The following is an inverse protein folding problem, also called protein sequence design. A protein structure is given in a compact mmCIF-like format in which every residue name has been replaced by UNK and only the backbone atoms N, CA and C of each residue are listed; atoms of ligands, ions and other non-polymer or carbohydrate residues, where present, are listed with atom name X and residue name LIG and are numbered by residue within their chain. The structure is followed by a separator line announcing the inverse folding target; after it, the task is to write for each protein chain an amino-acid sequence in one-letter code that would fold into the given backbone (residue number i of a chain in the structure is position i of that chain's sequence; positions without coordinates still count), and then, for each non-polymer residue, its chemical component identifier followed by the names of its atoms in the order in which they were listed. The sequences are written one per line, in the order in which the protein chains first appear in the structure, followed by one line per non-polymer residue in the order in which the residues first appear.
data_IF_530151337313
#
_entry.id   IF_530151337313
#
_cell.length_a   1.000
_cell.length_b   1.000
_cell.length_c   1.000
_cell.angle_alpha   90.00
_cell.angle_beta   90.00
_cell.angle_gamma   90.00
#
_symmetry.space_group_name_H-M   'P 1'
#
loop_
_entity.id
_entity.type
_entity.pdbx_description
1 polymer ?
#
# COMPACT_ATOMS: atom_id res chain seq x y z
N UNK A 1 29.34 11.93 -8.56
CA UNK A 1 30.57 11.90 -9.71
C UNK A 1 31.85 11.37 -8.97
N UNK A 2 32.85 10.53 -9.09
CA UNK A 2 34.22 9.86 -8.53
C UNK A 2 35.23 11.24 -8.46
N UNK A 3 35.27 12.44 -9.40
CA UNK A 3 36.44 13.25 -9.75
C UNK A 3 35.48 14.44 -9.56
N UNK A 4 35.95 15.79 -9.15
CA UNK A 4 35.79 16.70 -8.53
C UNK A 4 35.89 17.54 -9.57
N UNK A 5 36.49 17.44 -11.11
CA UNK A 5 36.26 17.79 -12.47
C UNK A 5 35.21 17.46 -12.87
N UNK A 6 34.12 17.08 -12.69
CA UNK A 6 32.96 16.07 -13.60
C UNK A 6 31.65 17.38 -13.62
N UNK A 7 30.96 17.24 -14.76
CA UNK A 7 29.87 17.45 -15.05
C UNK A 7 28.91 16.75 -14.76
N UNK A 8 27.46 17.55 -14.03
CA UNK A 8 26.41 16.34 -13.95
C UNK A 8 25.22 17.64 -14.25
N UNK A 9 24.31 16.71 -15.05
CA UNK A 9 23.15 17.21 -15.26
C UNK A 9 22.12 15.46 -14.68
N UNK A 10 20.84 16.32 -14.29
CA UNK A 10 19.59 15.21 -14.69
C UNK A 10 18.43 15.73 -15.27
N UNK A 11 17.67 15.13 -16.29
CA UNK A 11 16.94 15.60 -16.70
C UNK A 11 15.20 14.14 -16.81
N UNK A 12 14.11 14.61 -16.54
CA UNK A 12 13.36 13.56 -17.11
C UNK A 12 13.13 13.08 -18.37
N UNK A 13 13.00 11.88 -18.54
CA UNK A 13 13.10 10.84 -19.62
C UNK A 13 12.15 11.65 -21.05
N UNK A 14 13.30 11.75 -22.01
CA UNK A 14 11.85 12.30 -23.37
C UNK A 14 12.63 14.16 -23.13
N UNK A 15 13.08 14.30 -22.55
CA UNK A 15 13.58 16.00 -22.19
C UNK A 15 14.42 16.33 -23.06
N UNK A 16 14.73 17.12 -23.91
CA UNK A 16 16.14 17.60 -24.08
C UNK A 16 17.15 17.54 -23.23
N UNK A 17 18.14 16.71 -23.84
CA UNK A 17 19.62 17.12 -22.92
C UNK A 17 20.11 17.93 -22.59
N UNK A 18 20.41 18.03 -20.58
CA UNK A 18 20.59 19.66 -20.62
C UNK A 18 21.67 20.19 -21.38
N UNK A 19 22.35 21.55 -21.42
CA UNK A 19 23.53 21.78 -21.42
C UNK A 19 24.15 21.53 -19.92
N UNK A 20 25.41 20.73 -19.98
CA UNK A 20 26.09 20.40 -18.72
C UNK A 20 27.21 21.74 -18.45
N UNK A 21 27.28 22.62 -17.87
CA UNK A 21 27.59 24.09 -17.09
C UNK A 21 28.17 23.45 -16.03
N UNK A 22 28.10 22.69 -15.33
CA UNK A 22 28.56 22.86 -13.93
C UNK A 22 29.68 22.54 -14.00
N UNK A 23 30.95 23.11 -13.28
CA UNK A 23 32.37 22.36 -13.37
C UNK A 23 32.89 21.75 -11.92
N UNK A 24 33.28 21.19 -11.68
CA UNK A 24 34.33 20.87 -10.34
C UNK A 24 32.97 20.51 -9.51
N UNK A 25 31.71 19.88 -9.86
CA UNK A 25 31.00 18.73 -8.60
C UNK A 25 31.35 17.38 -8.76
N UNK A 26 31.35 17.21 -7.09
CA UNK A 26 31.14 15.81 -6.94
C UNK A 26 29.71 15.83 -6.59
N UNK A 27 28.76 16.14 -6.32
CA UNK A 27 28.01 15.60 -5.96
C UNK A 27 26.71 17.21 -6.05
N UNK A 28 25.86 17.26 -6.66
CA UNK A 28 24.33 18.02 -6.70
C UNK A 28 22.99 17.55 -6.26
N UNK A 29 22.39 18.23 -5.44
CA UNK A 29 21.34 17.88 -5.36
C UNK A 29 20.20 18.35 -6.07
N UNK A 30 18.94 17.20 -6.34
CA UNK A 30 18.00 17.50 -7.41
C UNK A 30 16.88 17.46 -6.47
N UNK A 31 15.86 17.85 -6.40
CA UNK A 31 14.19 17.85 -6.20
C UNK A 31 13.69 16.91 -7.20
N UNK A 32 13.06 15.93 -6.81
CA UNK A 32 12.26 15.16 -7.71
C UNK A 32 10.90 15.61 -7.26
N UNK A 33 10.26 15.82 -7.81
CA UNK A 33 8.45 15.71 -7.30
C UNK A 33 7.43 13.98 -7.75
N UNK A 34 7.46 13.24 -6.80
CA UNK A 34 6.36 12.25 -7.45
C UNK A 34 5.58 12.76 -6.30
N UNK A 35 4.31 12.99 -7.61
CA UNK A 35 2.74 13.61 -6.64
C UNK A 35 1.60 12.48 -6.79
N UNK A 36 2.07 11.71 -7.64
CA UNK A 36 1.36 10.65 -7.43
C UNK A 36 2.08 8.98 -7.69
N UNK A 37 1.16 8.18 -6.59
CA UNK A 37 1.62 6.93 -7.01
C UNK A 37 1.17 6.34 -7.95
N UNK A 38 2.54 5.94 -9.16
CA UNK A 38 1.91 5.45 -10.75
C UNK A 38 3.08 3.99 -10.29
N UNK A 39 2.08 2.95 -11.21
CA UNK A 39 2.85 2.12 -11.58
C UNK A 39 3.75 2.02 -12.78
N UNK A 40 3.97 2.73 -13.09
CA UNK A 40 4.75 3.27 -14.14
C UNK A 40 6.02 4.20 -13.29
N UNK A 41 7.17 3.66 -13.29
CA UNK A 41 8.24 4.48 -13.00
C UNK A 41 8.56 5.98 -13.85
N UNK A 42 8.64 6.78 -13.20
CA UNK A 42 9.00 8.25 -13.47
C UNK A 42 10.82 7.66 -13.84
N UNK A 43 11.16 7.99 -15.37
CA UNK A 43 12.19 7.77 -15.69
C UNK A 43 13.26 9.49 -15.89
N UNK A 44 14.20 9.24 -14.79
CA UNK A 44 15.07 10.36 -15.56
C UNK A 44 16.51 9.74 -16.12
N UNK A 45 17.22 10.59 -17.02
CA UNK A 45 18.50 10.31 -17.40
C UNK A 45 19.71 11.51 -16.45
N UNK A 46 20.32 10.92 -16.37
CA UNK A 46 21.57 11.42 -15.22
C UNK A 46 22.74 11.66 -16.25
N UNK A 47 23.22 12.75 -16.88
CA UNK A 47 24.61 13.09 -17.49
C UNK A 47 25.72 13.64 -16.43
N UNK A 48 26.62 12.91 -17.22
CA UNK A 48 27.58 12.47 -16.67
C UNK A 48 29.09 13.34 -17.51
N UNK A 49 29.77 13.66 -17.45
CA UNK A 49 30.88 14.31 -18.57
C UNK A 49 32.33 14.54 -17.74
N UNK A 50 33.01 14.45 -18.24
CA UNK A 50 34.52 14.97 -17.57
C UNK A 50 34.71 16.45 -18.00
N UNK A 51 35.47 16.80 -16.83
CA UNK A 51 36.32 18.46 -17.99
C UNK A 51 36.99 18.04 -19.06
N UNK A 52 37.21 16.73 -19.47
CA UNK A 52 38.09 17.25 -20.46
C UNK A 52 36.91 16.68 -21.56
N UNK A 53 36.04 17.74 -21.86
CA UNK A 53 34.83 18.14 -23.11
C UNK A 53 35.33 16.75 -24.53
N UNK A 54 36.21 16.43 -24.78
CA UNK A 54 36.57 15.60 -25.85
C UNK A 54 36.60 14.06 -25.25
N UNK A 55 35.87 13.63 -24.32
CA UNK A 55 35.00 12.31 -23.50
C UNK A 55 33.89 11.99 -24.04
N UNK A 56 33.09 11.24 -24.37
CA UNK A 56 31.75 11.10 -24.20
C UNK A 56 31.09 11.69 -22.94
N UNK A 57 29.78 11.93 -23.43
CA UNK A 57 28.74 12.18 -22.05
C UNK A 57 28.26 10.67 -21.47
N UNK A 58 28.45 10.35 -20.33
CA UNK A 58 27.99 9.02 -20.41
C UNK A 58 26.39 9.25 -19.50
N UNK A 59 25.59 8.27 -20.10
CA UNK A 59 24.52 8.40 -19.12
C UNK A 59 24.13 7.27 -17.94
N UNK A 60 23.15 7.74 -17.39
CA UNK A 60 22.75 6.83 -16.41
C UNK A 60 21.08 6.74 -16.55
N UNK A 61 20.34 5.64 -16.30
CA UNK A 61 18.97 5.77 -15.85
C UNK A 61 18.63 5.62 -14.50
N UNK A 62 17.67 6.65 -13.93
CA UNK A 62 17.19 6.20 -12.83
C UNK A 62 15.95 6.18 -13.29
N UNK A 63 15.04 4.72 -12.36
CA UNK A 63 13.98 4.45 -12.43
C UNK A 63 13.25 4.91 -10.90
N UNK A 64 12.50 5.84 -11.00
CA UNK A 64 11.40 6.03 -9.38
C UNK A 64 10.13 5.56 -9.70
N UNK A 65 9.75 5.06 -8.42
CA UNK A 65 8.03 4.83 -8.01
C UNK A 65 7.76 5.22 -7.03
N UNK A 66 6.61 5.50 -7.15
CA UNK A 66 6.08 5.96 -5.45
C UNK A 66 5.07 4.47 -5.68
N UNK A 67 5.20 4.19 -3.75
CA UNK A 67 4.20 3.48 -3.41
C UNK A 67 2.98 4.17 -2.95
N UNK A 68 2.04 3.48 -3.26
CA UNK A 68 0.61 4.00 -2.93
C UNK A 68 0.26 3.85 -1.38
N UNK A 69 -0.18 4.92 -0.80
CA UNK A 69 -1.04 4.98 -0.04
C UNK A 69 -2.55 4.48 0.42
N UNK A 70 -3.03 3.87 -0.64
CA UNK A 70 -4.65 4.05 -0.26
C UNK A 70 -4.54 2.50 0.16
N UNK A 71 -5.41 2.68 1.21
CA UNK A 71 -5.73 1.16 1.97
C UNK A 71 -7.31 0.81 2.21
N UNK A 72 -7.79 1.50 1.38
CA UNK A 72 -9.89 1.95 1.69
C UNK A 72 -9.86 0.31 1.21
N UNK A 73 -11.47 0.27 2.02
CA UNK A 73 -12.05 -1.08 1.34
C UNK A 73 -13.12 -0.23 0.32
N UNK A 74 -13.16 -1.04 -0.53
CA UNK A 74 -14.04 -0.26 -2.14
C UNK A 74 -15.28 -0.99 -1.56
N UNK A 75 -15.46 -2.64 -1.60
CA UNK A 75 -16.72 -3.17 -1.16
C UNK A 75 -16.45 -3.78 0.08
N UNK A 76 -17.69 -4.26 0.92
CA UNK A 76 -18.09 -5.81 1.61
C UNK A 76 -19.30 -5.79 1.02
N UNK A 77 -19.40 -7.01 0.69
CA UNK A 77 -20.66 -7.85 0.29
C UNK A 77 -20.56 -9.30 1.09
N UNK A 78 -22.15 -9.76 1.31
CA UNK A 78 -22.71 -10.27 1.74
C UNK A 78 -23.49 -11.61 0.64
N UNK A 79 -22.99 -11.99 -1.11
CA UNK A 79 -23.55 -12.58 -1.90
C UNK A 79 -23.53 -11.32 -2.53
N UNK A 80 -25.03 -11.13 -2.98
CA UNK A 80 -25.44 -9.57 -3.90
C UNK A 80 -25.69 -8.59 -3.04
N UNK A 81 -25.29 -8.56 -1.61
CA UNK A 81 -26.21 -7.52 -0.31
C UNK A 81 -24.81 -6.81 -0.04
N UNK A 82 -24.66 -5.68 -0.49
CA UNK A 82 -23.97 -4.81 0.39
C UNK A 82 -23.71 -4.37 1.69
N UNK A 83 -23.03 -4.70 3.08
CA UNK A 83 -22.65 -3.56 3.86
C UNK A 83 -23.28 -2.26 3.74
N UNK A 84 -23.79 -2.24 4.92
CA UNK A 84 -24.04 -0.54 5.20
C UNK A 84 -22.93 -0.41 6.01
N UNK A 85 -22.51 1.07 5.60
CA UNK A 85 -21.30 1.66 6.17
C UNK A 85 -22.04 2.82 7.00
N UNK A 86 -21.43 2.70 8.32
CA UNK A 86 -21.44 3.38 9.44
C UNK A 86 -20.07 4.04 10.21
N UNK A 87 -20.06 5.31 10.64
CA UNK A 87 -18.99 6.04 11.16
C UNK A 87 -18.95 5.30 12.45
N UNK A 88 -17.82 5.35 13.15
CA UNK A 88 -17.86 4.91 14.41
C UNK A 88 -17.35 6.34 15.32
N UNK A 89 -17.83 6.75 16.34
CA UNK A 89 -18.02 7.76 17.47
C UNK A 89 -16.52 8.02 17.29
N UNK A 90 -16.35 9.24 17.59
CA UNK A 90 -15.27 9.94 18.15
C UNK A 90 -13.19 8.76 17.53
N UNK A 91 -14.00 8.28 16.34
CA UNK A 91 -12.75 7.94 15.94
C UNK A 91 -12.49 8.09 14.15
N UNK A 92 -11.47 7.97 13.68
CA UNK A 92 -11.41 7.51 12.06
C UNK A 92 -11.48 6.30 11.52
N UNK A 93 -11.79 5.70 12.64
CA UNK A 93 -12.61 4.09 11.70
C UNK A 93 -13.79 4.25 11.15
N UNK A 94 -13.70 3.16 10.21
CA UNK A 94 -15.18 2.99 10.08
C UNK A 94 -15.82 1.43 9.83
N UNK A 95 -17.22 1.34 10.50
CA UNK A 95 -17.86 0.34 10.50
C UNK A 95 -18.34 0.04 9.60
N UNK A 96 -18.44 -1.50 9.02
CA UNK A 96 -19.24 -1.99 8.39
C UNK A 96 -20.34 -3.13 8.85
N UNK A 97 -21.86 -2.74 8.73
CA UNK A 97 -22.55 -3.75 9.21
C UNK A 97 -23.31 -4.40 8.13
N UNK A 98 -23.84 -6.00 8.59
CA UNK A 98 -25.07 -6.29 8.26
C UNK A 98 -26.28 -7.15 8.88
N UNK A 99 -27.18 -6.42 8.41
CA UNK A 99 -28.92 -6.52 9.12
C UNK A 99 -28.72 -8.11 8.73
N UNK A 100 -28.85 -9.29 9.52
CA UNK A 100 -29.34 -10.49 9.63
C UNK A 100 -30.09 -11.36 10.53
N UNK A 101 -30.98 -12.03 10.44
CA UNK A 101 -31.95 -12.35 11.13
C UNK A 101 -31.23 -13.42 12.16
N UNK A 102 -30.44 -13.81 11.90
CA UNK A 102 -29.78 -14.97 12.34
C UNK A 102 -28.34 -15.45 12.38
N UNK A 103 -27.54 -15.62 13.44
CA UNK A 103 -26.09 -15.53 13.42
C UNK A 103 -25.80 -17.58 13.07
N UNK A 104 -26.88 -18.05 12.86
CA UNK A 104 -27.01 -19.71 12.85
C UNK A 104 -25.88 -19.88 11.41
N UNK A 105 -25.99 -19.08 10.48
CA UNK A 105 -25.27 -19.23 9.08
C UNK A 105 -23.76 -18.91 9.14
N UNK A 106 -22.96 -18.97 8.66
CA UNK A 106 -22.06 -19.04 8.04
C UNK A 106 -21.70 -18.10 7.06
N UNK A 107 -21.68 -17.08 7.61
CA UNK A 107 -21.47 -16.04 5.91
C UNK A 107 -20.47 -15.93 5.31
N UNK A 108 -20.37 -16.15 4.40
CA UNK A 108 -19.73 -16.02 2.94
C UNK A 108 -19.34 -14.64 2.89
N UNK A 109 -17.96 -13.79 2.82
CA UNK A 109 -18.36 -12.48 2.66
C UNK A 109 -16.66 -12.13 1.11
N UNK A 110 -16.87 -11.46 0.44
CA UNK A 110 -16.23 -10.65 -0.57
C UNK A 110 -15.92 -9.15 -0.07
N UNK A 111 -14.41 -9.28 0.14
CA UNK A 111 -13.72 -7.48 0.56
C UNK A 111 -12.96 -7.18 -0.70
N UNK A 112 -13.65 -6.07 -1.84
CA UNK A 112 -12.69 -5.21 -1.90
C UNK A 112 -11.95 -3.95 -1.94
N UNK A 113 -10.37 -4.14 -1.52
CA UNK A 113 -10.33 -3.34 -1.38
C UNK A 113 -9.08 -2.56 -2.56
N UNK A 114 -8.79 -1.28 -1.94
CA UNK A 114 -7.45 -0.56 -3.42
C UNK A 114 -6.50 -1.19 -4.11
N UNK A 115 -6.83 -1.03 -5.08
CA UNK A 115 -5.24 -1.85 -5.71
C UNK A 115 -4.16 -2.09 -5.26
N UNK A 116 -2.81 -3.25 -4.84
CA UNK A 116 -2.00 -3.09 -4.43
C UNK A 116 -1.55 -2.95 -2.70
N UNK A 117 -3.24 -3.11 -2.57
CA UNK A 117 -3.08 -3.32 -0.61
C UNK A 117 -3.01 -4.81 -0.40
N UNK A 118 -2.85 -4.62 0.82
CA UNK A 118 -2.86 -6.42 1.30
C UNK A 118 -3.87 -6.09 2.49
N UNK A 119 -4.88 -6.88 2.92
CA UNK A 119 -5.46 -7.21 3.50
C UNK A 119 -5.82 -8.42 3.99
N UNK A 120 -6.08 -8.51 5.84
CA UNK A 120 -6.32 -9.93 6.81
C UNK A 120 -7.11 -9.42 7.19
N UNK A 121 -8.18 -10.79 7.65
CA UNK A 121 -9.56 -10.56 8.29
C UNK A 121 -9.04 -11.62 9.85
N UNK A 122 -9.96 -11.26 10.98
CA UNK A 122 -9.73 -12.21 11.66
C UNK A 122 -10.43 -11.11 13.50
N UNK A 123 -10.51 -11.59 14.00
CA UNK A 123 -10.87 -10.63 15.16
C UNK A 123 -9.64 -11.06 16.62
N UNK A 124 -9.95 -10.19 17.62
CA UNK A 124 -8.87 -10.14 18.88
C UNK A 124 -9.87 -10.44 19.75
N UNK A 125 -9.14 -11.45 20.98
CA UNK A 125 -9.95 -12.29 22.03
C UNK A 125 -9.86 -11.02 22.83
N UNK A 126 -10.17 -11.73 23.93
CA UNK A 126 -10.52 -11.01 25.26
C UNK A 126 -8.99 -10.61 25.90
N UNK A 127 -7.99 -11.46 25.67
CA UNK A 127 -6.63 -11.08 26.03
C UNK A 127 -5.67 -10.11 24.83
N UNK A 128 -6.47 -9.92 24.00
CA UNK A 128 -6.03 -8.34 22.40
C UNK A 128 -5.43 -9.55 21.98
N UNK A 129 -5.41 -10.90 22.09
CA UNK A 129 -4.52 -11.75 20.73
C UNK A 129 -5.47 -12.08 19.55
N UNK A 130 -5.13 -11.60 18.40
CA UNK A 130 -5.48 -11.58 17.14
C UNK A 130 -5.27 -13.41 16.98
N UNK A 131 -6.68 -13.46 15.51
CA UNK A 131 -6.80 -14.59 15.66
C UNK A 131 -7.36 -14.15 14.04
N UNK A 132 -6.59 -15.36 13.29
CA UNK A 132 -7.07 -15.13 11.94
C UNK A 132 -8.33 -15.79 11.43
N UNK A 133 -9.24 -15.34 10.15
CA UNK A 133 -9.72 -16.03 9.92
C UNK A 133 -9.64 -17.49 9.38
N UNK A 134 -10.36 -18.40 9.94
CA UNK A 134 -10.09 -20.08 9.57
C UNK A 134 -9.25 -20.62 10.68
N UNK A 135 -8.05 -19.81 10.96
CA UNK A 135 -7.39 -20.26 12.34
C UNK A 135 -7.48 -20.15 14.12
N UNK A 136 -8.17 -21.03 14.71
CA UNK A 136 -8.45 -21.17 15.79
C UNK A 136 -7.46 -21.08 16.65
N UNK A 137 -6.15 -20.96 16.33
CA UNK A 137 -4.85 -20.72 17.16
C UNK A 137 -4.86 -19.30 17.45
N UNK A 138 -4.26 -18.92 18.90
CA UNK A 138 -4.22 -17.27 18.37
C UNK A 138 -2.92 -17.32 17.71
N UNK A 139 -2.72 -16.41 16.71
CA UNK A 139 -1.65 -16.11 16.31
C UNK A 139 -0.90 -14.68 17.48
N UNK A 140 0.39 -15.19 17.69
CA UNK A 140 1.03 -14.26 18.64
C UNK A 140 2.21 -13.49 18.04
N UNK A 141 2.65 -13.60 17.01
CA UNK A 141 3.38 -13.27 15.25
C UNK A 141 2.90 -11.94 14.86
N UNK A 142 2.44 -11.06 16.19
CA UNK A 142 2.76 -10.00 15.43
C UNK A 142 2.06 -9.45 13.91
N UNK A 143 2.70 -8.33 12.96
CA UNK A 143 1.86 -8.02 12.05
C UNK A 143 2.40 -8.83 10.37
N UNK A 144 2.53 -10.47 10.92
CA UNK A 144 3.48 -10.88 9.40
C UNK A 144 1.92 -12.43 9.05
N UNK A 145 1.37 -12.63 10.22
CA UNK A 145 0.52 -13.71 9.78
C UNK A 145 -1.10 -13.23 8.99
N UNK A 146 -1.44 -14.15 8.33
CA UNK A 146 -2.88 -13.93 7.98
C UNK A 146 -3.00 -13.20 6.77
N UNK A 147 -2.03 -12.48 6.31
CA UNK A 147 -2.32 -11.53 4.88
C UNK A 147 -2.23 -12.13 3.88
N UNK A 148 -3.19 -11.21 3.07
CA UNK A 148 -3.25 -11.74 1.17
C UNK A 148 -3.09 -10.60 0.32
N UNK A 149 -2.11 -11.15 -0.33
CA UNK A 149 -2.45 -10.08 -1.87
C UNK A 149 -3.41 -10.11 -2.75
N UNK A 150 -4.68 -10.73 -2.29
CA UNK A 150 -5.90 -10.80 -3.02
C UNK A 150 -6.48 -9.46 -2.87
N UNK A 151 -7.06 -8.60 -3.38
CA UNK A 151 -7.67 -7.69 -3.17
C UNK A 151 -9.11 -7.77 -3.44
N UNK A 152 -9.28 -9.12 -3.80
CA UNK A 152 -10.95 -9.27 -3.87
C UNK A 152 -11.12 -10.82 -3.48
N UNK A 153 -10.72 -10.57 -1.93
CA UNK A 153 -10.85 -11.66 -0.85
C UNK A 153 -12.35 -12.17 -1.12
N UNK A 154 -12.27 -13.50 -0.72
CA UNK A 154 -13.89 -14.03 -0.37
C UNK A 154 -13.25 -15.28 0.87
N UNK A 155 -13.94 -15.18 1.72
CA UNK A 155 -13.90 -16.39 2.73
C UNK A 155 -15.51 -16.63 3.28
N UNK A 156 -15.46 -17.84 4.51
CA UNK A 156 -16.36 -17.78 5.26
C UNK A 156 -15.93 -17.50 6.72
N UNK A 157 -16.69 -16.37 7.56
CA UNK A 157 -16.29 -16.29 8.29
C UNK A 157 -16.81 -17.29 9.57
N UNK A 158 -15.85 -17.84 10.37
CA UNK A 158 -16.73 -18.30 11.59
C UNK A 158 -17.87 -18.23 12.46
N UNK A 159 -18.59 -18.93 12.65
CA UNK A 159 -19.83 -18.32 13.75
C UNK A 159 -19.48 -18.35 14.93
N UNK A 160 -19.89 -16.90 15.48
CA UNK A 160 -19.78 -16.50 16.65
C UNK A 160 -18.46 -16.22 17.12
N UNK A 161 -17.22 -15.69 15.95
CA UNK A 161 -16.04 -15.31 16.50
C UNK A 161 -16.74 -14.00 17.52
N UNK A 162 -16.27 -13.92 18.79
CA UNK A 162 -16.15 -12.92 19.36
C UNK A 162 -17.50 -11.76 19.38
N UNK A 163 -18.62 -12.48 19.32
CA UNK A 163 -19.95 -12.18 18.68
C UNK A 163 -20.71 -11.69 17.73
N UNK A 164 -20.02 -11.72 16.96
CA UNK A 164 -19.98 -11.28 15.17
C UNK A 164 -19.69 -10.22 15.04
N UNK A 165 -18.26 -9.94 15.48
CA UNK A 165 -17.53 -9.02 15.59
C UNK A 165 -16.17 -9.22 14.91
N UNK A 166 -15.72 -8.62 13.57
CA UNK A 166 -14.28 -8.75 12.82
C UNK A 166 -13.61 -7.78 12.64
N UNK A 167 -12.21 -7.88 12.70
CA UNK A 167 -11.20 -6.63 12.16
C UNK A 167 -10.74 -6.93 10.87
N UNK A 168 -11.19 -6.21 10.02
CA UNK A 168 -10.19 -6.46 8.76
C UNK A 168 -9.55 -5.12 8.50
N UNK A 169 -7.86 -5.39 8.74
CA UNK A 169 -6.82 -4.68 8.40
C UNK A 169 -6.34 -4.42 6.85
N UNK A 170 -6.33 -3.20 6.79
CA UNK A 170 -6.10 -3.46 4.97
C UNK A 170 -4.09 -2.36 5.06
N UNK A 171 -3.40 -3.38 4.62
CA UNK A 171 -2.48 -2.27 4.30
C UNK A 171 -2.02 -1.77 3.05
N UNK A 172 -1.11 -0.99 3.27
CA UNK A 172 -1.07 -0.15 1.74
C UNK A 172 0.36 -0.52 1.44
N UNK A 173 0.67 -0.47 -0.22
CA UNK A 173 2.42 -1.12 -0.58
C UNK A 173 3.46 0.42 0.14
N UNK A 174 3.22 1.32 0.73
CA UNK A 174 3.72 2.11 1.45
C UNK A 174 4.19 1.89 2.94
N UNK A 175 2.93 0.63 3.33
CA UNK A 175 3.21 0.21 4.56
C UNK A 175 1.82 1.09 5.85
N UNK A 176 1.49 1.83 5.37
CA UNK A 176 0.00 2.74 6.19
C UNK A 176 -1.09 1.67 6.28
N UNK A 177 -1.54 1.50 7.46
CA UNK A 177 -2.35 0.57 7.75
C UNK A 177 -3.75 1.45 7.86
N UNK A 178 -5.15 0.65 7.60
CA UNK A 178 -6.49 1.33 8.06
C UNK A 178 -7.08 -0.18 9.14
N UNK A 179 -7.99 -0.03 9.74
CA UNK A 179 -9.01 -0.78 10.27
C UNK A 179 -9.91 -0.86 10.30
N UNK A 180 -10.83 -1.82 9.99
CA UNK A 180 -12.25 -1.29 9.85
C UNK A 180 -13.04 -2.73 10.91
N UNK A 181 -14.05 -2.59 11.00
CA UNK A 181 -14.80 -3.02 12.38
C UNK A 181 -16.08 -3.86 11.36
N UNK A 182 -16.24 -5.34 10.84
CA UNK A 182 -17.42 -5.96 10.68
C UNK A 182 -18.14 -6.42 11.71
N UNK A 183 -19.57 -5.97 11.57
CA UNK A 183 -20.70 -6.51 12.41
C UNK A 183 -21.59 -7.11 12.05
N UNK A 184 -22.46 -8.54 12.44
CA UNK A 184 -23.47 -9.39 11.93
C UNK A 184 -24.41 -8.90 12.90
#
# INVERSE_FOLDING_TARGET
AKNQFTKLAITEDGEPAPTLVDKGITSKAYTIALTEATDTAKIYTIYVQSQNTSQPIKTYKLHITRRSGENDIISIKRGNVDATEEPVENSDDVKYIFFVDSMTEVPQITIETSPKSILRVGYYDSQNKWHNNGDSSASTAGDTAGWTTDNNWQDTLPANANGGKYVIEVKAENGSKKNYVLEF
#
